data_IF_019078607273
#
_entry.id   IF_019078607273
#
_cell.length_a   1.000
_cell.length_b   1.000
_cell.length_c   1.000
_cell.angle_alpha   90.00
_cell.angle_beta   90.00
_cell.angle_gamma   90.00
#
_symmetry.space_group_name_H-M   'P 1'
#
loop_
_entity.id
_entity.type
_entity.pdbx_description
1 polymer ?
#
# COMPACT_ATOMS: atom_id res chain seq x y z
N UNK A 1 -24.28 42.07 -27.64
CA UNK A 1 -24.66 41.24 -26.21
C UNK A 1 -24.51 39.57 -26.46
N UNK A 2 -25.73 38.98 -27.84
CA UNK A 2 -25.75 37.75 -28.09
C UNK A 2 -23.70 37.46 -28.30
N UNK A 3 -22.90 37.83 -28.43
CA UNK A 3 -21.70 37.62 -29.04
C UNK A 3 -20.46 37.46 -27.35
N UNK A 4 -21.28 38.78 -26.69
CA UNK A 4 -20.78 38.64 -25.10
C UNK A 4 -21.08 37.37 -24.54
N UNK A 5 -22.20 37.11 -24.69
CA UNK A 5 -22.84 35.76 -23.99
C UNK A 5 -22.47 34.11 -24.21
N UNK A 6 -21.65 34.11 -25.37
CA UNK A 6 -20.95 33.02 -26.28
C UNK A 6 -19.79 33.44 -25.55
N UNK A 7 -18.74 34.54 -25.33
CA UNK A 7 -17.67 34.58 -24.81
C UNK A 7 -17.64 33.74 -23.39
N UNK A 8 -18.35 34.80 -22.59
CA UNK A 8 -18.45 34.20 -21.22
C UNK A 8 -18.57 32.57 -21.22
N UNK A 9 -19.30 32.24 -22.05
CA UNK A 9 -19.84 30.37 -22.17
C UNK A 9 -18.68 29.94 -22.21
N UNK A 10 -17.72 30.39 -23.33
CA UNK A 10 -16.26 29.85 -23.36
C UNK A 10 -15.72 30.09 -22.24
N UNK A 11 -15.83 31.34 -21.74
CA UNK A 11 -14.74 31.02 -20.79
C UNK A 11 -14.51 30.51 -19.34
N UNK A 12 -16.52 30.19 -18.74
CA UNK A 12 -16.51 29.30 -18.05
C UNK A 12 -16.70 27.70 -18.16
N UNK A 13 -16.44 27.18 -19.02
CA UNK A 13 -15.93 25.97 -19.76
C UNK A 13 -14.23 25.88 -19.77
N UNK A 14 -13.38 26.58 -19.54
CA UNK A 14 -12.20 26.53 -19.16
C UNK A 14 -11.61 26.07 -18.13
N UNK A 15 -12.43 26.17 -16.63
CA UNK A 15 -12.12 26.07 -15.47
C UNK A 15 -11.96 24.50 -14.59
N UNK A 16 -12.38 23.54 -15.90
CA UNK A 16 -12.22 22.17 -15.54
C UNK A 16 -11.13 21.27 -15.09
N UNK A 17 -10.15 21.50 -15.57
CA UNK A 17 -8.39 20.89 -15.09
C UNK A 17 -7.94 20.59 -14.07
N UNK A 18 -9.06 20.50 -12.67
CA UNK A 18 -8.49 20.98 -11.18
C UNK A 18 -8.58 19.61 -10.62
N UNK A 19 -9.27 18.17 -11.48
CA UNK A 19 -10.06 17.05 -10.89
C UNK A 19 -9.33 15.84 -11.34
N UNK A 20 -8.08 15.82 -11.18
CA UNK A 20 -7.13 14.33 -11.69
C UNK A 20 -7.00 14.28 -10.20
N UNK A 21 -7.54 12.85 -10.21
CA UNK A 21 -7.41 11.70 -9.29
C UNK A 21 -5.99 11.04 -9.83
N UNK A 22 -5.01 11.58 -8.04
CA UNK A 22 -3.64 10.68 -8.28
C UNK A 22 -3.93 9.74 -7.19
N UNK A 23 -3.79 8.71 -7.88
CA UNK A 23 -3.76 7.31 -7.05
C UNK A 23 -2.22 7.05 -6.18
N UNK A 24 -2.61 7.21 -4.93
CA UNK A 24 -1.07 6.49 -4.26
C UNK A 24 0.08 5.61 -4.97
N UNK A 25 1.16 6.27 -5.30
CA UNK A 25 2.74 5.43 -5.67
C UNK A 25 3.03 4.50 -4.58
N UNK A 26 2.86 2.98 -4.53
CA UNK A 26 3.50 2.33 -4.20
C UNK A 26 5.06 1.85 -5.00
N UNK A 27 5.90 2.14 -4.21
CA UNK A 27 7.42 1.19 -4.40
C UNK A 27 8.63 0.83 -3.65
N UNK A 28 9.48 -0.15 -3.74
CA UNK A 28 10.48 -1.12 -3.44
C UNK A 28 9.23 -2.72 -2.37
N UNK A 29 10.14 -3.08 -1.77
CA UNK A 29 9.13 -4.49 -1.42
C UNK A 29 7.88 -4.34 -0.53
N UNK A 30 6.87 -4.12 -1.60
CA UNK A 30 5.38 -4.38 -0.55
C UNK A 30 5.34 -5.53 -0.18
N UNK A 31 5.35 -6.10 0.87
CA UNK A 31 5.26 -6.91 1.85
C UNK A 31 3.61 -7.39 1.70
N UNK A 32 3.23 -8.49 2.34
CA UNK A 32 1.93 -8.96 2.04
C UNK A 32 1.80 -9.09 3.93
N UNK A 33 0.28 -8.92 4.65
CA UNK A 33 0.58 -8.78 5.97
C UNK A 33 -0.07 -10.35 6.30
N UNK A 34 -0.49 -11.28 5.07
CA UNK A 34 -0.43 -12.65 5.43
C UNK A 34 0.53 -13.15 5.34
N UNK A 35 2.09 -12.70 4.71
CA UNK A 35 3.55 -13.15 4.20
C UNK A 35 3.92 -13.32 5.94
N UNK A 36 3.96 -11.87 6.48
CA UNK A 36 3.93 -11.49 7.51
C UNK A 36 4.20 -12.28 9.11
N UNK A 37 2.57 -12.23 8.30
CA UNK A 37 1.81 -13.89 9.89
C UNK A 37 2.05 -15.19 9.60
N UNK A 38 2.69 -15.26 8.34
CA UNK A 38 3.32 -16.96 8.27
C UNK A 38 4.95 -17.15 8.40
N UNK A 39 5.29 -15.80 9.04
CA UNK A 39 6.92 -15.83 9.21
C UNK A 39 6.94 -16.30 10.70
N UNK A 40 8.30 -17.24 10.89
CA UNK A 40 8.53 -17.72 11.76
C UNK A 40 9.76 -18.07 12.60
N UNK A 41 9.83 -17.90 13.71
CA UNK A 41 11.44 -18.45 14.65
C UNK A 41 12.03 -19.49 13.42
N UNK A 42 13.25 -19.48 13.43
CA UNK A 42 13.88 -20.85 12.74
C UNK A 42 13.73 -21.39 11.09
N UNK A 43 12.85 -20.61 10.85
CA UNK A 43 12.76 -20.57 9.19
C UNK A 43 14.40 -19.96 8.32
N UNK A 44 14.29 -20.86 7.40
CA UNK A 44 15.64 -20.81 6.75
C UNK A 44 15.41 -19.29 5.80
N UNK A 45 16.74 -18.52 5.49
CA UNK A 45 16.89 -17.59 4.43
C UNK A 45 15.96 -18.13 2.93
N UNK A 46 15.82 -19.31 2.34
CA UNK A 46 14.85 -19.85 1.22
C UNK A 46 13.56 -19.31 1.49
N UNK A 47 13.61 -19.63 2.71
CA UNK A 47 11.78 -19.97 3.36
C UNK A 47 11.29 -18.72 3.28
N UNK A 48 11.98 -17.80 3.76
CA UNK A 48 12.05 -16.11 4.09
C UNK A 48 11.72 -15.62 2.93
N UNK A 49 12.62 -15.82 1.69
CA UNK A 49 12.56 -15.50 0.19
C UNK A 49 11.49 -15.70 -0.21
N UNK A 50 10.74 -17.43 -0.32
CA UNK A 50 9.64 -17.39 -0.73
C UNK A 50 8.78 -16.87 0.02
N UNK A 51 8.79 -16.31 0.98
CA UNK A 51 7.69 -15.22 1.72
C UNK A 51 7.33 -14.31 1.35
N UNK A 52 8.58 -13.29 1.68
CA UNK A 52 8.49 -11.61 1.42
C UNK A 52 9.36 -11.63 0.23
N UNK A 53 10.01 -12.40 -0.83
CA UNK A 53 10.67 -11.66 -1.89
C UNK A 53 12.24 -11.52 -1.63
N UNK A 54 12.97 -11.36 -2.88
CA UNK A 54 14.71 -10.84 -2.02
C UNK A 54 14.16 -9.24 -1.59
N UNK A 55 14.83 -9.41 -0.81
CA UNK A 55 15.16 -7.87 0.08
C UNK A 55 15.62 -6.65 -1.31
N UNK A 56 15.27 -5.39 -0.82
CA UNK A 56 15.79 -4.39 -1.32
C UNK A 56 17.06 -3.90 -1.51
N UNK A 57 17.79 -4.42 -0.47
CA UNK A 57 19.12 -3.75 0.22
C UNK A 57 19.68 -5.45 0.61
N UNK A 58 20.45 -5.86 -0.39
CA UNK A 58 21.33 -7.29 0.30
C UNK A 58 22.80 -6.45 0.82
N UNK A 59 22.64 -6.20 1.87
CA UNK A 59 23.73 -5.66 2.59
C UNK A 59 24.89 -7.02 2.62
N UNK A 60 26.12 -7.17 1.73
CA UNK A 60 27.53 -7.52 1.56
C UNK A 60 27.92 -7.99 3.12
N UNK A 61 27.92 -6.58 3.75
CA UNK A 61 29.07 -6.60 5.43
C UNK A 61 27.76 -7.35 6.19
N UNK A 62 26.68 -7.41 6.31
CA UNK A 62 25.90 -7.36 7.33
C UNK A 62 25.14 -8.95 6.57
N UNK A 63 25.30 -9.92 6.51
CA UNK A 63 24.18 -11.36 5.38
C UNK A 63 23.30 -12.20 6.76
N UNK A 64 23.54 -11.59 7.57
CA UNK A 64 22.86 -11.94 8.82
C UNK A 64 21.15 -11.09 8.90
N UNK A 65 21.08 -9.79 8.52
CA UNK A 65 19.97 -8.96 8.24
C UNK A 65 19.79 -8.36 6.95
N UNK A 66 18.29 -8.51 6.64
CA UNK A 66 17.76 -8.83 5.26
C UNK A 66 16.77 -7.46 5.40
N UNK A 67 16.81 -6.45 4.80
CA UNK A 67 15.83 -5.24 4.54
C UNK A 67 15.37 -4.99 3.39
N UNK A 68 14.14 -5.08 4.26
CA UNK A 68 13.25 -4.25 2.97
C UNK A 68 12.21 -3.15 3.54
N UNK A 69 12.94 -2.37 2.29
CA UNK A 69 11.96 -1.16 2.14
C UNK A 69 11.13 -0.67 1.32
N UNK A 70 9.64 0.15 1.52
CA UNK A 70 9.05 0.05 0.75
C UNK A 70 8.75 1.93 1.06
N UNK A 71 8.20 2.41 0.01
CA UNK A 71 7.75 4.07 0.25
C UNK A 71 6.20 4.21 -0.40
N UNK A 72 5.89 4.77 -0.05
CA UNK A 72 4.31 5.14 -0.71
C UNK A 72 4.63 6.98 -0.64
N UNK A 73 3.80 7.60 -1.96
CA UNK A 73 3.38 8.46 -1.91
C UNK A 73 2.20 8.52 -1.51
N UNK A 74 2.15 9.89 -0.57
CA UNK A 74 0.86 9.95 0.20
C UNK A 74 -0.46 10.85 -0.43
N UNK A 75 0.49 11.92 -1.07
CA UNK A 75 -0.48 13.44 -0.99
C UNK A 75 -0.26 14.09 -2.79
N UNK A 76 -1.24 14.64 -2.97
CA UNK A 76 -0.69 15.69 -3.92
C UNK A 76 1.00 16.48 -4.04
N UNK A 77 1.00 16.99 -2.54
CA UNK A 77 2.46 17.64 -2.51
C UNK A 77 3.24 17.03 -2.75
N UNK A 78 3.14 15.69 -3.13
CA UNK A 78 4.29 14.33 -2.76
C UNK A 78 5.01 13.90 -2.04
N UNK A 79 4.76 14.48 -0.71
CA UNK A 79 5.07 13.57 0.78
C UNK A 79 5.28 11.90 0.40
N UNK A 80 6.34 11.79 0.51
CA UNK A 80 6.75 10.10 0.47
C UNK A 80 6.63 9.63 1.83
N UNK A 81 6.21 8.80 2.16
CA UNK A 81 6.05 8.24 3.18
C UNK A 81 7.36 6.57 3.37
N UNK A 82 8.48 6.60 3.91
CA UNK A 82 9.21 5.19 3.88
C UNK A 82 8.85 4.22 5.17
N UNK A 83 8.96 2.90 5.02
CA UNK A 83 8.73 2.02 5.69
C UNK A 83 9.71 0.59 5.79
N UNK A 84 9.78 0.34 6.67
CA UNK A 84 11.26 -0.34 6.68
C UNK A 84 11.40 -1.68 7.51
N UNK A 85 10.93 -2.80 6.78
CA UNK A 85 10.82 -4.18 7.52
C UNK A 85 12.08 -4.86 8.02
N UNK A 86 12.53 -5.18 8.70
CA UNK A 86 13.86 -5.65 8.78
C UNK A 86 13.80 -7.72 9.71
N UNK A 87 14.52 -8.12 9.02
CA UNK A 87 14.34 -9.56 9.30
C UNK A 87 15.81 -9.71 9.55
N UNK A 88 16.03 -10.48 10.91
CA UNK A 88 17.25 -10.88 11.75
C UNK A 88 17.56 -12.74 11.53
N UNK A 89 18.86 -12.83 10.65
CA UNK A 89 19.24 -14.09 11.07
C UNK A 89 20.22 -14.72 12.05
N UNK A 90 20.17 -15.72 12.44
CA UNK A 90 21.32 -16.63 13.22
C UNK A 90 21.44 -17.81 12.88
N UNK A 91 22.55 -18.46 12.78
CA UNK A 91 22.65 -19.56 11.45
C UNK A 91 22.03 -19.67 10.52
N UNK A 92 22.03 -18.50 10.04
CA UNK A 92 20.99 -19.03 8.30
C UNK A 92 19.53 -19.28 8.50
N UNK A 93 18.76 -19.35 9.97
CA UNK A 93 17.25 -19.46 10.42
C UNK A 93 16.80 -18.06 10.66
N UNK A 94 15.76 -17.85 10.69
CA UNK A 94 14.93 -16.37 11.61
C UNK A 94 15.11 -16.43 12.74
N UNK A 95 16.00 -15.62 13.57
CA UNK A 95 15.94 -14.96 14.85
C UNK A 95 14.49 -14.51 15.38
N UNK A 96 14.77 -13.01 14.49
CA UNK A 96 13.33 -12.06 14.78
C UNK A 96 13.42 -11.13 13.51
N UNK A 97 12.12 -10.45 13.74
CA UNK A 97 11.79 -9.66 12.73
C UNK A 97 11.44 -8.02 13.76
N UNK A 98 11.41 -7.09 12.66
CA UNK A 98 11.14 -5.72 13.49
C UNK A 98 11.03 -4.80 12.38
N UNK A 99 10.02 -3.86 12.70
CA UNK A 99 9.62 -2.60 11.62
C UNK A 99 8.38 -2.89 11.40
N UNK A 100 7.78 -1.75 9.88
CA UNK A 100 6.41 -1.56 9.81
C UNK A 100 6.76 -1.69 7.95
N UNK A 101 5.59 -2.24 7.72
CA UNK A 101 5.29 -2.53 6.26
C UNK A 101 3.73 -1.55 5.61
N UNK A 102 4.12 -1.16 4.40
CA UNK A 102 2.34 -0.80 4.23
C UNK A 102 1.45 -2.26 3.93
N UNK A 103 0.17 -2.40 4.29
CA UNK A 103 -0.60 -2.76 3.56
C UNK A 103 -0.95 -2.87 2.32
N UNK A 104 -1.72 -4.05 1.71
CA UNK A 104 -1.34 -4.37 0.14
C UNK A 104 -2.58 -3.56 -0.06
N UNK A 105 -2.28 -3.01 -1.28
CA UNK A 105 -2.83 -1.69 -2.15
C UNK A 105 -4.55 -2.22 -1.93
N UNK A 106 -4.90 -3.55 -2.19
CA UNK A 106 -6.04 -3.74 -2.30
C UNK A 106 -6.66 -3.46 -1.06
N UNK A 107 -6.06 -4.11 0.38
CA UNK A 107 -6.54 -3.87 1.47
C UNK A 107 -6.82 -2.58 2.38
N UNK A 108 -5.89 -1.73 1.93
CA UNK A 108 -6.32 -0.02 2.19
C UNK A 108 -7.62 0.55 1.35
N UNK A 109 -7.69 0.26 -0.50
CA UNK A 109 -8.47 0.60 -1.27
C UNK A 109 -9.92 -0.43 -0.63
N UNK A 110 -9.68 -1.51 -0.23
CA UNK A 110 -11.01 -2.24 0.82
C UNK A 110 -11.40 -1.72 1.91
N UNK A 111 -10.75 -1.12 2.90
CA UNK A 111 -10.60 -0.03 3.79
C UNK A 111 -11.09 1.15 3.62
N UNK A 112 -10.89 2.35 2.17
CA UNK A 112 -11.23 3.34 1.63
C UNK A 112 -12.54 2.96 1.43
N UNK A 113 -12.99 2.03 0.61
CA UNK A 113 -14.22 1.90 0.11
C UNK A 113 -15.55 1.43 1.14
N UNK A 114 -15.32 0.65 1.97
CA UNK A 114 -15.75 0.71 3.43
C UNK A 114 -16.59 1.73 4.64
N UNK A 115 -15.46 2.65 4.38
CA UNK A 115 -15.55 4.14 5.45
C UNK A 115 -16.59 5.53 4.38
N UNK A 116 -16.15 4.69 2.81
CA UNK A 116 -16.75 6.05 1.85
C UNK A 116 -18.40 5.30 1.56
N UNK A 117 -18.32 3.82 1.14
CA UNK A 117 -19.74 3.38 1.16
C UNK A 117 -20.32 2.77 1.72
N UNK A 118 -19.78 1.68 3.19
CA UNK A 118 -20.42 1.34 4.40
C UNK A 118 -21.45 1.82 5.18
N UNK A 119 -21.72 2.86 4.63
CA UNK A 119 -23.24 2.74 5.27
C UNK A 119 -24.09 3.19 4.35
N UNK A 120 -24.34 2.91 2.97
CA UNK A 120 -25.00 2.86 2.26
C UNK A 120 -25.11 1.50 1.35
N UNK A 121 -24.24 0.44 2.08
CA UNK A 121 -24.17 -1.14 1.74
C UNK A 121 -26.08 -1.43 2.11
N UNK A 122 -26.73 -2.10 1.58
CA UNK A 122 -28.03 -2.43 2.03
C UNK A 122 -27.97 -3.46 2.73
N UNK A 123 -28.11 -3.43 3.93
CA UNK A 123 -28.32 -4.85 5.04
C UNK A 123 -28.91 -5.55 4.44
N UNK A 124 -28.32 -6.97 4.15
CA UNK A 124 -28.63 -7.90 3.28
C UNK A 124 -30.28 -8.35 4.29
N UNK A 125 -31.35 -8.30 4.33
CA UNK A 125 -32.10 -8.80 5.06
C UNK A 125 -31.91 -10.77 5.04
N UNK A 126 -31.50 -10.66 6.20
CA UNK A 126 -31.97 -12.38 6.48
C UNK A 126 -33.33 -12.64 6.48
N UNK A 127 -33.08 -13.65 5.09
CA UNK A 127 -34.90 -13.75 4.91
C UNK A 127 -34.53 -15.15 5.99
N UNK A 128 -35.46 -14.78 6.73
CA UNK A 128 -35.53 -15.52 7.84
C UNK A 128 -36.66 -17.25 7.51
N UNK A 129 -36.18 -18.21 6.98
CA UNK A 129 -36.26 -18.97 6.42
C UNK A 129 -37.40 -19.86 8.06
N UNK A 130 -38.35 -20.00 7.10
CA UNK A 130 -39.43 -20.67 8.35
C UNK A 130 -39.18 -22.47 7.56
#
# INVERSE_FOLDING_TARGET
MRNLLLIAVVALSTTGCGIIYKQPIYQGNLIREQSVAQLQAGQSKQQVNALLGTPSIPDPFHAQRWDYTSSQRVDRLGRTEVKNFTVFFENDQVSRWEGDYFPTQDAELARKSVRQFGRNLAKDKKKGGR
#
